data_IF_130140455561
#
_entry.id   IF_130140455561
#
_cell.length_a   1.000
_cell.length_b   1.000
_cell.length_c   1.000
_cell.angle_alpha   90.00
_cell.angle_beta   90.00
_cell.angle_gamma   90.00
#
_symmetry.space_group_name_H-M   'P 1'
#
loop_
_entity.id
_entity.type
_entity.pdbx_description
1 polymer ?
#
# COMPACT_ATOMS: atom_id res chain seq x y z
N UNK A 1 -23.83 17.00 12.33
CA UNK A 1 -23.98 15.33 11.80
C UNK A 1 -22.87 15.04 11.86
N UNK A 2 -22.17 14.16 12.95
CA UNK A 2 -20.87 13.67 12.68
C UNK A 2 -21.34 12.14 11.75
N UNK A 3 -20.89 11.90 10.87
CA UNK A 3 -20.91 11.20 9.86
C UNK A 3 -19.41 10.17 10.19
N UNK A 4 -20.12 9.10 10.42
CA UNK A 4 -19.28 7.87 11.24
C UNK A 4 -19.16 7.09 9.89
N UNK A 5 -17.11 7.86 9.39
CA UNK A 5 -17.26 6.85 8.12
C UNK A 5 -17.02 5.11 8.71
N UNK A 6 -17.98 4.30 8.53
CA UNK A 6 -17.92 2.56 8.49
C UNK A 6 -17.11 2.08 8.36
N UNK A 7 -16.42 1.46 9.36
CA UNK A 7 -15.65 0.77 9.47
C UNK A 7 -15.40 -0.30 7.93
N UNK A 8 -14.53 -0.29 7.46
CA UNK A 8 -14.50 -1.07 6.08
C UNK A 8 -14.51 -2.66 6.88
N UNK A 9 -14.15 -2.91 7.79
CA UNK A 9 -14.26 -3.74 8.38
C UNK A 9 -15.46 -4.77 8.10
N UNK A 10 -16.04 -4.37 7.94
CA UNK A 10 -17.64 -5.17 7.98
C UNK A 10 -18.41 -5.27 6.45
N UNK A 11 -17.74 -5.16 5.64
CA UNK A 11 -17.65 -5.29 4.03
C UNK A 11 -17.65 -6.96 3.68
N UNK A 12 -17.56 -7.75 3.13
CA UNK A 12 -17.92 -9.57 2.59
C UNK A 12 -17.30 -9.31 1.72
N UNK A 13 -17.36 -8.32 0.32
CA UNK A 13 -17.05 -8.64 -1.06
C UNK A 13 -16.11 -7.13 -1.62
N UNK A 14 -15.38 -7.40 -2.70
CA UNK A 14 -14.32 -6.45 -3.56
C UNK A 14 -15.45 -5.38 -3.66
N UNK A 15 -16.59 -5.59 -4.53
CA UNK A 15 -17.84 -4.25 -4.68
C UNK A 15 -18.49 -3.24 -3.43
N UNK A 16 -18.45 -4.27 -2.47
CA UNK A 16 -18.51 -3.34 -1.08
C UNK A 16 -17.53 -2.22 -1.38
N UNK A 17 -16.41 -2.77 -1.16
CA UNK A 17 -15.34 -2.07 -0.55
C UNK A 17 -15.04 -1.12 -1.40
N UNK A 18 -15.16 -1.06 -2.63
CA UNK A 18 -14.88 -0.50 -4.19
C UNK A 18 -15.94 0.62 -3.92
N UNK A 19 -17.25 0.46 -3.53
CA UNK A 19 -18.48 1.22 -3.79
C UNK A 19 -18.61 2.47 -2.34
N UNK A 20 -17.82 1.54 -1.56
CA UNK A 20 -17.85 2.26 -0.23
C UNK A 20 -16.66 3.51 -0.51
N UNK A 21 -15.67 2.63 -0.72
CA UNK A 21 -14.15 4.18 -0.95
C UNK A 21 -14.80 5.37 -2.06
N UNK A 22 -15.25 4.69 -3.61
CA UNK A 22 -15.58 5.50 -4.33
C UNK A 22 -16.44 6.92 -3.72
N UNK A 23 -17.83 6.18 -2.69
CA UNK A 23 -18.93 7.48 -2.43
C UNK A 23 -17.99 8.39 -1.23
N UNK A 24 -16.64 7.93 -0.35
CA UNK A 24 -16.27 9.11 0.36
C UNK A 24 -14.99 9.37 0.29
N UNK A 25 -14.23 9.35 -0.91
CA UNK A 25 -13.05 9.83 -1.27
C UNK A 25 -12.96 11.14 -1.05
N UNK A 26 -13.43 11.94 -1.26
CA UNK A 26 -13.41 13.23 -1.05
C UNK A 26 -13.36 13.97 0.66
N UNK A 27 -13.77 12.89 1.67
CA UNK A 27 -13.88 13.44 3.11
C UNK A 27 -12.70 12.29 3.44
N UNK A 28 -12.09 11.38 3.21
CA UNK A 28 -11.21 10.38 3.24
C UNK A 28 -10.16 11.29 4.20
N UNK A 29 -9.45 12.17 3.12
CA UNK A 29 -8.19 12.64 3.52
C UNK A 29 -8.35 14.13 4.77
N UNK A 30 -10.03 14.56 4.91
CA UNK A 30 -10.05 15.32 6.07
C UNK A 30 -10.37 14.93 7.37
N UNK A 31 -11.36 13.55 7.21
CA UNK A 31 -11.73 12.69 8.48
C UNK A 31 -10.73 11.76 9.15
N UNK A 32 -9.72 11.14 8.26
CA UNK A 32 -8.89 10.37 8.49
C UNK A 32 -7.25 10.93 8.52
N UNK A 33 -6.72 11.73 7.37
CA UNK A 33 -5.41 12.26 7.21
C UNK A 33 -5.20 13.20 8.72
N UNK A 34 -5.74 14.23 8.06
CA UNK A 34 -5.67 15.08 9.16
C UNK A 34 -6.47 15.22 10.88
N UNK A 35 -7.64 14.47 11.14
CA UNK A 35 -8.29 14.47 12.27
C UNK A 35 -7.53 13.29 12.99
N UNK A 36 -6.84 12.39 12.85
CA UNK A 36 -6.22 10.79 13.64
C UNK A 36 -4.46 11.15 13.44
N UNK A 37 -4.22 12.43 12.97
CA UNK A 37 -2.54 12.46 12.75
C UNK A 37 -1.88 11.07 12.15
N UNK A 38 -2.53 10.38 11.24
CA UNK A 38 -2.06 9.52 10.45
C UNK A 38 -0.81 9.44 9.56
N UNK A 39 -0.19 9.34 9.94
CA UNK A 39 1.95 9.92 9.84
C UNK A 39 1.85 8.39 9.19
N UNK A 40 0.96 7.15 9.41
CA UNK A 40 1.79 5.95 8.41
C UNK A 40 2.40 5.89 6.71
N UNK A 41 1.47 6.90 5.99
CA UNK A 41 2.36 7.32 4.75
C UNK A 41 3.51 7.71 4.46
N UNK A 42 3.59 8.50 5.19
CA UNK A 42 4.81 9.29 5.38
C UNK A 42 6.18 8.59 5.55
N UNK A 43 6.07 7.85 6.93
CA UNK A 43 6.95 6.69 7.65
C UNK A 43 6.93 5.95 6.17
N UNK A 44 6.03 5.03 5.66
CA UNK A 44 6.55 4.21 4.64
C UNK A 44 7.09 4.55 3.69
N UNK A 45 6.49 5.70 3.19
CA UNK A 45 7.70 6.47 1.76
C UNK A 45 9.26 6.35 2.49
N UNK A 46 9.53 7.38 3.68
CA UNK A 46 10.52 7.28 4.33
C UNK A 46 11.07 5.95 4.39
N UNK A 47 10.90 5.04 4.62
CA UNK A 47 11.49 3.64 4.64
C UNK A 47 11.75 3.20 2.56
N UNK A 48 11.22 3.41 2.17
CA UNK A 48 11.49 3.47 0.85
C UNK A 48 12.70 4.08 0.25
N UNK A 49 12.28 5.21 0.81
CA UNK A 49 13.36 6.50 0.10
C UNK A 49 14.61 5.74 0.71
N UNK A 50 14.88 5.71 1.95
CA UNK A 50 15.89 4.71 2.83
C UNK A 50 16.92 3.59 1.98
N UNK A 51 16.47 3.12 1.06
CA UNK A 51 16.99 1.82 0.86
C UNK A 51 16.63 1.74 -1.37
N UNK A 52 15.56 2.73 -1.28
CA UNK A 52 15.86 2.65 -2.92
C UNK A 52 17.15 3.39 -3.53
N UNK A 53 17.20 3.11 -4.27
CA UNK A 53 17.91 3.72 -5.39
C UNK A 53 18.05 4.14 -7.22
N UNK A 54 18.62 4.86 -7.81
CA UNK A 54 17.60 5.68 -8.88
C UNK A 54 17.26 4.64 -9.94
N UNK A 55 18.20 3.13 -9.84
CA UNK A 55 17.31 2.45 -10.62
C UNK A 55 15.76 1.94 -10.12
N UNK A 56 15.46 2.11 -9.35
CA UNK A 56 13.99 1.38 -8.13
C UNK A 56 12.59 2.41 -9.03
N UNK A 57 13.07 3.30 -9.94
CA UNK A 57 11.98 4.15 -10.74
C UNK A 57 11.72 2.75 -12.14
N UNK A 58 10.44 3.18 -12.31
CA UNK A 58 9.43 3.58 -12.20
C UNK A 58 8.97 3.12 -10.37
N UNK A 59 7.98 3.80 -9.52
CA UNK A 59 6.87 3.40 -8.23
C UNK A 59 5.83 3.35 -8.46
N UNK A 60 5.45 1.58 -8.18
CA UNK A 60 3.84 1.41 -8.18
C UNK A 60 3.64 1.72 -6.61
N UNK A 61 2.31 2.62 -6.98
CA UNK A 61 1.74 3.10 -5.03
C UNK A 61 0.45 2.15 -5.24
N UNK A 62 0.81 0.80 -4.40
CA UNK A 62 -0.51 0.03 -4.62
C UNK A 62 -1.42 -0.04 -3.63
N UNK A 63 -2.68 0.45 -4.27
CA UNK A 63 -3.92 0.99 -2.95
C UNK A 63 -3.81 2.61 -2.48
N UNK A 64 -3.33 3.40 -4.10
CA UNK A 64 -2.91 4.68 -3.59
C UNK A 64 -3.96 5.80 -2.85
N UNK A 65 -4.93 5.13 -3.05
CA UNK A 65 -6.40 5.91 -2.49
C UNK A 65 -6.09 6.92 -2.80
N UNK A 66 -6.40 8.28 -2.38
CA UNK A 66 -6.49 9.84 -2.50
C UNK A 66 -5.21 10.03 -2.49
N UNK A 67 -3.69 9.21 -2.70
CA UNK A 67 -2.62 9.50 -2.56
C UNK A 67 -1.35 10.05 -1.78
N UNK A 68 -2.19 9.90 -0.19
CA UNK A 68 -1.16 10.14 0.30
C UNK A 68 -0.17 9.67 0.63
N UNK A 69 0.57 8.49 0.05
CA UNK A 69 2.03 8.09 0.12
C UNK A 69 2.56 8.53 -1.32
N UNK A 70 2.18 8.76 -2.13
CA UNK A 70 2.58 9.08 -3.40
C UNK A 70 2.90 10.69 -3.22
N UNK A 71 2.17 11.70 -2.15
CA UNK A 71 2.32 12.75 -2.27
C UNK A 71 3.84 12.82 -1.53
N UNK A 72 3.64 12.02 -0.48
CA UNK A 72 4.97 12.04 0.51
C UNK A 72 6.26 11.61 -0.51
N UNK A 73 6.24 10.72 -1.06
CA UNK A 73 7.52 10.21 -1.80
C UNK A 73 7.52 10.81 -3.21
N UNK A 74 6.92 11.76 -3.75
CA UNK A 74 7.09 13.06 -4.45
C UNK A 74 8.03 14.20 -4.35
N UNK A 75 7.43 14.43 -2.89
CA UNK A 75 8.75 15.60 -1.92
C UNK A 75 9.69 14.63 -1.45
N UNK A 76 10.01 13.31 -1.02
CA UNK A 76 11.36 12.87 -0.50
C UNK A 76 12.31 12.30 -1.61
N UNK A 77 11.27 11.69 -2.64
CA UNK A 77 11.73 11.27 -4.21
C UNK A 77 11.22 11.73 -5.65
N UNK A 78 11.84 13.26 -5.53
CA UNK A 78 11.60 14.14 -6.78
C UNK A 78 12.00 13.61 -8.40
N UNK A 79 12.76 13.02 -7.73
CA UNK A 79 13.40 12.23 -8.98
C UNK A 79 12.83 11.07 -9.76
N UNK A 80 11.96 10.48 -9.36
CA UNK A 80 11.33 9.03 -8.79
C UNK A 80 9.78 9.62 -9.90
N UNK A 81 9.95 8.59 -10.79
CA UNK A 81 8.48 8.80 -11.46
C UNK A 81 7.36 7.84 -10.66
N UNK A 82 6.29 8.19 -10.04
CA UNK A 82 5.23 7.64 -9.28
C UNK A 82 3.75 7.09 -10.30
N UNK A 83 3.41 5.58 -9.86
CA UNK A 83 2.36 5.32 -11.03
C UNK A 83 0.73 5.19 -9.63
N UNK A 84 -0.28 5.40 -9.45
CA UNK A 84 -0.86 4.96 -8.68
C UNK A 84 -1.96 3.71 -8.99
N UNK A 85 -1.85 2.70 -8.26
CA UNK A 85 -3.21 1.85 -8.84
C UNK A 85 -4.06 1.34 -7.43
N UNK A 86 -5.31 1.31 -7.66
CA UNK A 86 -6.39 1.49 -6.63
C UNK A 86 -7.93 1.03 -7.63
N UNK A 87 -8.52 0.06 -6.70
CA UNK A 87 -10.05 -0.10 -7.03
C UNK A 87 -10.78 0.53 -7.43
N UNK A 88 -10.60 1.91 -6.48
CA UNK A 88 -11.65 2.47 -6.43
C UNK A 88 -11.55 3.75 -7.48
N UNK A 89 -12.48 4.17 -8.55
CA UNK A 89 -12.47 5.27 -9.71
C UNK A 89 -12.53 6.57 -8.69
N UNK A 90 -13.47 6.38 -7.76
CA UNK A 90 -13.53 7.44 -6.85
C UNK A 90 -11.97 7.72 -6.36
N UNK A 91 -11.72 7.35 -5.43
CA UNK A 91 -9.95 7.45 -5.24
C UNK A 91 -9.10 7.69 -5.96
N UNK A 92 -9.08 6.98 -7.28
CA UNK A 92 -8.11 7.25 -8.39
C UNK A 92 -8.25 8.78 -8.98
N UNK A 93 -9.85 9.42 -9.06
CA UNK A 93 -9.98 11.11 -9.46
C UNK A 93 -9.21 11.99 -8.56
N UNK A 94 -9.43 11.49 -7.41
CA UNK A 94 -8.66 12.26 -5.99
C UNK A 94 -7.13 12.32 -6.25
N UNK A 95 -6.67 11.08 -6.64
CA UNK A 95 -5.38 10.90 -6.85
C UNK A 95 -4.57 11.40 -8.18
N UNK A 96 -5.63 11.60 -8.71
CA UNK A 96 -4.99 12.60 -10.57
C UNK A 96 -5.24 13.79 -10.20
N UNK A 97 -5.80 14.42 -9.25
CA UNK A 97 -5.92 15.98 -9.24
C UNK A 97 -4.61 16.57 -7.83
N UNK A 98 -3.95 15.40 -7.32
CA UNK A 98 -2.89 15.96 -6.63
C UNK A 98 -1.67 16.02 -7.79
N UNK A 99 -1.91 15.93 -8.97
CA UNK A 99 -0.62 16.12 -9.71
C UNK A 99 0.72 15.48 -9.31
N UNK A 100 0.56 14.31 -8.82
CA UNK A 100 1.74 13.63 -8.31
C UNK A 100 2.12 12.39 -9.04
N UNK A 101 1.02 11.77 -9.69
CA UNK A 101 1.10 10.45 -10.15
C UNK A 101 1.24 10.68 -12.15
N UNK A 102 2.23 9.72 -12.43
CA UNK A 102 2.26 9.40 -14.26
C UNK A 102 0.57 9.52 -14.72
N UNK A 103 1.02 7.89 -13.98
CA UNK A 103 -0.90 7.73 -14.59
C UNK A 103 -0.91 6.97 -13.45
N UNK A 104 -2.44 6.80 -13.37
CA UNK A 104 -3.25 5.83 -12.22
C UNK A 104 -3.83 4.81 -13.23
N UNK A 105 -4.26 3.76 -12.73
CA UNK A 105 -4.74 2.56 -13.08
C UNK A 105 -5.30 1.83 -12.03
N UNK A 106 -7.20 1.58 -12.70
CA UNK A 106 -8.46 1.15 -11.92
C UNK A 106 -7.71 -0.52 -11.69
N UNK A 107 -7.47 -1.15 -10.41
CA UNK A 107 -6.74 -2.51 -10.73
C UNK A 107 -7.66 -3.61 -9.65
N UNK A 108 -7.86 -4.37 -9.73
CA UNK A 108 -8.58 -5.53 -9.01
C UNK A 108 -6.98 -6.29 -8.65
N UNK A 109 -6.48 -5.81 -7.23
CA UNK A 109 -5.01 -7.00 -7.15
C UNK A 109 -5.25 -8.29 -6.66
N UNK A 110 -6.76 -8.54 -6.45
CA UNK A 110 -6.66 -10.08 -6.38
C UNK A 110 -6.80 -11.06 -7.27
N UNK A 111 -6.55 -10.37 -8.60
CA UNK A 111 -6.12 -10.89 -10.25
C UNK A 111 -5.11 -10.32 -10.69
N UNK A 112 -4.64 -11.42 -12.19
CA UNK A 112 -3.23 -11.08 -12.57
C UNK A 112 -3.51 -9.68 -13.30
N UNK A 113 -2.68 -8.94 -13.59
CA UNK A 113 -2.57 -7.99 -14.18
C UNK A 113 -1.71 -7.34 -15.44
N UNK A 114 -2.12 -8.39 -16.57
CA UNK A 114 -0.72 -8.84 -17.37
C UNK A 114 -0.19 -7.42 -17.82
N UNK A 115 -0.96 -6.81 -17.69
CA UNK A 115 -0.34 -5.49 -18.51
C UNK A 115 0.54 -4.30 -17.59
N UNK A 116 0.09 -4.71 -16.28
CA UNK A 116 1.19 -3.55 -15.56
C UNK A 116 2.05 -4.91 -15.14
N UNK A 117 2.14 -5.91 -15.24
CA UNK A 117 3.80 -7.52 -14.97
C UNK A 117 4.74 -6.74 -15.56
N UNK A 118 5.66 -7.03 -14.44
CA UNK A 118 7.29 -6.57 -14.90
C UNK A 118 7.70 -5.00 -15.12
N UNK A 119 6.70 -3.79 -14.72
CA UNK A 119 6.84 -2.77 -14.95
C UNK A 119 7.69 -1.63 -14.15
N UNK A 120 7.74 -2.03 -12.94
CA UNK A 120 7.76 -1.37 -11.86
C UNK A 120 9.10 -1.77 -11.15
N UNK A 121 10.11 -0.48 -11.07
CA UNK A 121 11.72 -0.43 -10.10
C UNK A 121 11.30 -1.07 -8.85
N UNK A 122 10.45 -0.35 -8.50
CA UNK A 122 9.41 -0.52 -6.77
C UNK A 122 8.19 -0.76 -6.94
N UNK A 123 7.67 -1.29 -5.67
CA UNK A 123 6.21 -1.15 -5.40
C UNK A 123 6.40 -1.06 -3.92
N UNK A 124 5.37 0.00 -3.58
CA UNK A 124 5.35 0.49 -2.23
C UNK A 124 3.56 -0.31 -2.09
N UNK A 125 2.82 -0.08 -0.73
CA UNK A 125 1.45 -0.24 -0.46
C UNK A 125 1.90 0.16 1.37
N UNK A 126 0.65 0.83 1.42
CA UNK A 126 0.03 1.24 2.53
C UNK A 126 -1.45 1.57 2.80
N UNK A 127 -1.77 0.66 3.75
CA UNK A 127 -3.18 0.96 4.01
C UNK A 127 -4.74 -0.14 3.05
N UNK A 128 -3.53 -1.15 2.48
CA UNK A 128 -4.38 -1.85 1.54
C UNK A 128 -3.81 -3.69 2.07
N UNK A 129 -3.19 -3.77 2.62
CA UNK A 129 -2.89 -4.75 3.71
C UNK A 129 -3.40 -5.24 4.99
N UNK A 130 -4.58 -4.96 5.29
CA UNK A 130 -6.17 -4.50 6.36
C UNK A 130 -6.53 -5.42 6.39
N UNK A 131 -7.29 -5.84 7.66
CA UNK A 131 -7.68 -6.67 8.25
C UNK A 131 -9.54 -6.59 7.25
N UNK A 132 -9.71 -7.45 6.32
CA UNK A 132 -11.16 -7.39 5.60
C UNK A 132 -10.66 -7.20 3.83
N UNK A 133 -9.08 -6.77 3.67
CA UNK A 133 -9.33 -6.20 2.00
C UNK A 133 -8.08 -7.00 1.39
N UNK A 134 -6.60 -7.25 1.71
CA UNK A 134 -5.78 -8.16 0.66
C UNK A 134 -5.07 -9.11 1.59
N UNK A 135 -5.38 -10.42 1.42
CA UNK A 135 -4.42 -11.42 2.51
C UNK A 135 -3.38 -11.56 1.43
N UNK A 136 -2.56 -13.07 2.19
CA UNK A 136 -1.38 -13.44 1.92
C UNK A 136 -1.60 -13.62 0.65
N UNK A 137 -2.79 -14.49 -0.22
CA UNK A 137 -2.66 -14.77 -1.87
C UNK A 137 -2.50 -13.57 -2.44
N UNK A 138 -3.06 -12.52 -2.14
CA UNK A 138 -2.33 -11.27 -3.45
C UNK A 138 -1.47 -10.83 -3.78
N UNK A 139 -0.26 -11.21 -2.35
CA UNK A 139 0.90 -10.90 -2.42
C UNK A 139 1.96 -11.27 -4.18
N UNK A 140 1.53 -12.60 -4.74
CA UNK A 140 1.83 -12.77 -6.07
C UNK A 140 1.61 -12.39 -7.14
N UNK A 141 0.32 -11.73 -7.45
CA UNK A 141 -0.23 -10.84 -8.06
C UNK A 141 0.89 -9.54 -7.77
N UNK A 142 0.93 -8.92 -7.05
CA UNK A 142 1.52 -7.75 -6.43
C UNK A 142 2.77 -7.68 -6.50
N UNK A 143 3.70 -8.72 -6.56
CA UNK A 143 5.19 -9.19 -7.06
C UNK A 143 5.42 -8.90 -8.21
N UNK A 144 4.01 -9.96 -9.08
CA UNK A 144 4.41 -9.45 -10.26
C UNK A 144 4.51 -8.75 -11.21
N UNK A 145 4.07 -7.18 -10.18
CA UNK A 145 4.40 -5.73 -10.41
C UNK A 145 5.65 -5.50 -10.80
N UNK A 146 6.26 -5.87 -9.83
CA UNK A 146 7.99 -5.69 -10.14
C UNK A 146 8.42 -5.81 -11.21
N UNK A 147 9.42 -5.35 -11.80
CA UNK A 147 10.66 -6.09 -12.76
C UNK A 147 11.31 -6.80 -11.56
N UNK A 148 12.36 -7.84 -12.73
CA UNK A 148 13.50 -8.61 -11.95
C UNK A 148 14.26 -7.80 -10.96
N UNK A 149 14.63 -8.23 -9.60
CA UNK A 149 15.12 -7.04 -8.60
C UNK A 149 14.53 -5.74 -8.08
N UNK A 150 13.19 -5.97 -8.58
CA UNK A 150 12.41 -4.98 -8.32
C UNK A 150 12.37 -4.45 -6.97
N UNK A 151 12.30 -3.49 -5.87
CA UNK A 151 12.33 -3.30 -4.62
C UNK A 151 10.97 -3.47 -3.93
N UNK A 152 10.62 -3.97 -3.02
CA UNK A 152 8.97 -4.04 -2.32
C UNK A 152 9.30 -3.35 -0.98
N UNK A 153 8.37 -2.56 -0.67
CA UNK A 153 8.14 -1.61 0.85
C UNK A 153 6.38 -2.48 1.21
N UNK A 154 6.10 -2.99 2.11
CA UNK A 154 4.30 -3.39 2.18
C UNK A 154 4.37 -3.52 3.25
N UNK A 155 3.58 -2.06 3.75
CA UNK A 155 3.13 -1.93 4.89
C UNK A 155 1.77 -3.03 5.26
N UNK A 156 1.65 -3.80 6.12
CA UNK A 156 0.81 -5.15 6.44
C UNK A 156 0.33 -4.03 7.86
N UNK A 157 -0.91 -4.05 8.22
CA UNK A 157 -1.19 -3.96 9.80
C UNK A 157 -0.89 -5.36 10.53
N UNK A 158 -0.40 -4.97 11.81
CA UNK A 158 0.19 -6.34 12.52
C UNK A 158 -0.55 -7.07 12.85
N UNK A 159 -2.08 -7.13 13.16
CA UNK A 159 -2.95 -7.54 13.52
C UNK A 159 -3.32 -8.57 12.49
N UNK A 160 -3.14 -8.22 11.30
CA UNK A 160 -3.41 -8.96 10.25
C UNK A 160 -2.13 -9.51 9.84
N UNK A 161 -1.14 -9.62 9.89
CA UNK A 161 0.35 -9.91 9.55
C UNK A 161 -0.08 -11.15 10.58
N UNK A 162 -0.53 -11.03 11.07
CA UNK A 162 -0.36 -12.43 12.76
C UNK A 162 -1.49 -13.63 12.18
N UNK A 163 -2.90 -12.54 11.93
CA UNK A 163 -3.90 -13.51 11.59
C UNK A 163 -3.82 -14.45 10.84
N UNK A 164 -3.70 -13.44 9.66
CA UNK A 164 -3.02 -14.96 8.42
C UNK A 164 -2.37 -15.17 8.06
N UNK A 165 -1.06 -15.20 8.88
CA UNK A 165 -0.17 -15.57 9.14
C UNK A 165 1.27 -15.24 8.14
N UNK A 166 1.60 -14.00 7.13
CA UNK A 166 2.32 -13.37 6.50
C UNK A 166 3.81 -14.18 6.72
N UNK A 167 4.37 -14.29 7.44
CA UNK A 167 5.25 -14.48 7.70
C UNK A 167 5.65 -15.86 6.82
N UNK A 168 4.48 -16.62 6.90
CA UNK A 168 4.84 -18.36 6.63
C UNK A 168 4.53 -17.99 4.96
N UNK A 169 3.80 -17.03 4.20
CA UNK A 169 3.88 -16.70 2.64
C UNK A 169 5.10 -16.20 2.15
N UNK A 170 5.66 -14.96 2.88
CA UNK A 170 7.13 -14.92 2.51
C UNK A 170 8.19 -15.55 2.93
N UNK A 171 7.84 -16.58 3.76
CA UNK A 171 9.08 -17.66 3.47
C UNK A 171 8.73 -18.61 2.89
N UNK A 172 7.60 -18.76 2.13
CA UNK A 172 7.29 -19.75 1.00
C UNK A 172 7.94 -19.10 -0.14
N UNK A 173 7.59 -18.07 -0.47
CA UNK A 173 7.85 -17.12 -1.71
C UNK A 173 9.78 -16.99 -1.95
N UNK A 174 9.82 -16.87 -0.31
CA UNK A 174 11.35 -17.09 -0.20
C UNK A 174 12.12 -18.37 -0.87
N UNK A 175 11.77 -19.30 -0.21
CA UNK A 175 11.98 -20.69 -0.59
C UNK A 175 11.95 -20.68 -1.90
N UNK A 176 10.66 -20.70 -2.52
CA UNK A 176 10.59 -20.55 -4.02
C UNK A 176 11.26 -19.71 -4.82
N UNK A 177 12.38 -19.14 -4.45
CA UNK A 177 13.09 -18.13 -4.99
C UNK A 177 12.27 -17.29 -6.26
N UNK A 178 10.95 -16.58 -5.62
CA UNK A 178 10.34 -15.84 -6.02
C UNK A 178 10.23 -14.20 -5.27
N UNK A 179 11.16 -14.59 -4.43
CA UNK A 179 12.07 -12.86 -3.81
C UNK A 179 13.08 -13.51 -3.01
N UNK A 180 13.80 -12.51 -2.45
CA UNK A 180 14.96 -12.39 -2.36
C UNK A 180 14.65 -12.57 -0.59
N UNK A 181 15.89 -12.51 0.65
CA UNK A 181 15.43 -12.39 2.48
C UNK A 181 14.83 -10.53 2.28
N UNK A 182 13.55 -11.38 3.24
CA UNK A 182 12.78 -10.20 3.60
C UNK A 182 13.50 -9.98 5.09
N UNK A 183 13.03 -8.49 5.35
CA UNK A 183 13.06 -8.03 6.40
C UNK A 183 11.61 -6.75 7.09
N UNK A 184 11.56 -7.04 8.50
CA UNK A 184 10.60 -6.41 8.80
C UNK A 184 10.50 -5.29 9.76
N UNK A 185 10.02 -3.95 9.66
CA UNK A 185 10.57 -2.67 10.25
C UNK A 185 8.94 -2.71 10.80
N UNK A 186 8.44 -2.56 12.26
CA UNK A 186 7.71 -2.20 12.94
C UNK A 186 7.50 -0.61 13.37
N UNK A 187 6.69 -0.29 12.79
CA UNK A 187 6.50 1.22 12.41
C UNK A 187 5.09 1.75 13.14
N UNK A 188 5.04 2.69 13.94
CA UNK A 188 3.44 2.95 14.34
C UNK A 188 2.70 4.14 13.39
N UNK A 189 1.31 3.68 13.23
CA UNK A 189 0.71 4.64 12.38
C UNK A 189 0.00 5.56 12.44
N UNK A 190 0.31 5.78 13.83
CA UNK A 190 -0.22 7.35 14.08
C UNK A 190 0.80 8.03 15.19
N UNK A 191 0.82 9.10 14.80
CA UNK A 191 2.25 10.11 15.83
C UNK A 191 1.96 10.17 17.06
N UNK A 192 0.65 10.12 17.32
CA UNK A 192 0.37 10.55 19.02
C UNK A 192 0.22 8.95 19.83
N UNK A 193 0.52 8.47 21.06
CA UNK A 193 0.04 6.97 21.86
C UNK A 193 -1.24 7.44 22.40
N UNK A 194 -2.38 6.71 21.56
CA UNK A 194 -3.61 6.29 22.06
C UNK A 194 -3.91 4.83 22.45
N UNK A 195 -4.74 4.68 23.81
CA UNK A 195 -5.06 3.63 24.44
C UNK A 195 -4.88 2.41 23.38
N UNK A 196 -4.13 1.16 23.77
CA UNK A 196 -4.23 -0.10 22.80
C UNK A 196 -3.41 -0.19 21.29
N UNK A 197 -1.75 -0.64 21.47
CA UNK A 197 -0.52 -0.57 21.06
C UNK A 197 -0.97 -1.18 19.95
N UNK A 198 -1.51 -2.73 19.87
CA UNK A 198 -1.52 -3.48 18.88
C UNK A 198 -2.25 -3.46 17.49
N UNK A 199 -3.37 -2.65 17.49
CA UNK A 199 -4.23 -2.30 16.11
C UNK A 199 -3.17 -1.16 15.53
N UNK A 200 -2.63 -0.43 16.03
CA UNK A 200 -2.20 0.87 15.75
C UNK A 200 -0.75 0.70 15.27
N UNK A 201 0.17 -0.43 15.39
CA UNK A 201 1.64 -0.57 14.60
C UNK A 201 1.02 -1.20 13.00
N UNK A 202 2.37 -1.16 12.37
CA UNK A 202 2.27 -2.04 10.82
C UNK A 202 3.66 -2.10 10.57
N UNK A 203 3.47 -3.37 10.07
CA UNK A 203 4.77 -4.51 9.52
C UNK A 203 4.95 -4.12 8.17
N UNK A 204 5.85 -3.47 8.21
CA UNK A 204 6.72 -2.56 7.00
C UNK A 204 7.96 -4.05 6.83
N UNK A 205 7.20 -4.66 5.93
CA UNK A 205 7.78 -5.69 4.68
C UNK A 205 8.89 -4.96 3.94
N UNK A 206 10.03 -5.28 3.55
CA UNK A 206 11.01 -4.73 3.11
C UNK A 206 12.02 -6.42 2.01
N UNK A 207 12.19 -6.30 0.49
CA UNK A 207 12.14 -7.07 -0.05
C UNK A 207 12.82 -6.67 -1.28
N UNK A 208 14.05 -8.03 -1.80
CA UNK A 208 13.78 -7.33 -3.65
C UNK A 208 12.93 -8.76 -4.52
N UNK A 209 12.43 -8.49 -5.29
CA UNK A 209 12.00 -9.77 -6.03
C UNK A 209 13.24 -10.20 -7.02
N UNK A 210 13.16 -11.90 -6.94
CA UNK A 210 14.29 -12.61 -7.47
C UNK A 210 14.37 -12.21 -9.47
N UNK A 211 13.13 -12.85 -9.65
CA UNK A 211 12.80 -12.93 -11.22
C UNK A 211 11.49 -12.90 -12.06
#
# INVERSE_FOLDING_TARGET
>A
MSYQFGLAYEFSSTEEHRAHYDKNAELYDEEFAQVKNYDYPARVAAVLKSVAVASDSPIADVGCGTGLVGRSLAQMTPEMIIDGLDLSPGMLRVAVSTGTYRAVHEVDLTQANPNLEGLFGSVISTGTFTLGHLGPSSLQHVIALGRPHALFVLAINQKHFLAENFAAEFNLLQDAGKIGPWEMLRVPIYSEPLPQEEERTGCVVVFRRHT
#
